data_IF_658507674714
#
_entry.id   IF_658507674714
#
_cell.length_a   1.000
_cell.length_b   1.000
_cell.length_c   1.000
_cell.angle_alpha   90.00
_cell.angle_beta   90.00
_cell.angle_gamma   90.00
#
_symmetry.space_group_name_H-M   'P 1'
#
loop_
_entity.id
_entity.type
_entity.pdbx_description
1 polymer ?
#
# COMPACT_ATOMS: atom_id res chain seq x y z
N UNK A 1 -13.88 -28.52 -6.90
CA UNK A 1 -15.20 -28.72 -7.24
C UNK A 1 -15.82 -29.00 -8.42
N UNK A 2 -16.39 -29.75 -9.09
CA UNK A 2 -16.78 -30.44 -10.66
C UNK A 2 -17.78 -29.36 -10.99
N UNK A 3 -17.21 -28.98 -12.24
CA UNK A 3 -18.05 -28.00 -13.29
C UNK A 3 -19.69 -28.53 -13.50
N UNK A 4 -20.62 -27.47 -12.97
CA UNK A 4 -22.06 -27.87 -13.20
C UNK A 4 -22.32 -26.48 -13.66
N UNK A 5 -21.80 -26.27 -14.48
CA UNK A 5 -22.44 -24.92 -15.37
C UNK A 5 -23.13 -25.31 -16.57
N UNK A 6 -22.88 -26.57 -17.07
CA UNK A 6 -23.72 -27.01 -17.93
C UNK A 6 -25.13 -27.69 -17.67
N UNK A 7 -25.16 -28.31 -16.26
CA UNK A 7 -26.57 -28.61 -15.12
C UNK A 7 -27.12 -27.33 -14.75
N UNK A 8 -26.52 -26.28 -15.00
CA UNK A 8 -27.68 -24.80 -14.34
C UNK A 8 -27.59 -24.25 -15.44
N UNK A 9 -27.20 -24.36 -16.63
CA UNK A 9 -27.87 -23.80 -18.32
C UNK A 9 -29.07 -24.50 -18.17
N UNK A 10 -28.90 -26.36 -18.16
CA UNK A 10 -30.13 -26.53 -18.51
C UNK A 10 -31.11 -26.46 -17.31
N UNK A 11 -31.10 -26.16 -15.99
CA UNK A 11 -32.09 -25.84 -15.18
C UNK A 11 -32.64 -24.82 -15.39
N UNK A 12 -31.76 -23.58 -16.26
CA UNK A 12 -32.74 -22.20 -16.97
C UNK A 12 -33.13 -22.29 -17.58
N UNK A 13 -32.98 -22.82 -18.74
CA UNK A 13 -33.61 -23.59 -20.13
C UNK A 13 -34.99 -24.15 -19.52
N UNK A 14 -35.06 -25.23 -18.56
CA UNK A 14 -36.17 -25.67 -18.38
C UNK A 14 -37.18 -24.73 -17.24
N UNK A 15 -36.14 -24.12 -16.97
CA UNK A 15 -37.58 -23.22 -16.09
C UNK A 15 -37.80 -21.98 -17.10
N UNK A 16 -36.96 -21.46 -17.78
CA UNK A 16 -37.57 -20.33 -19.27
C UNK A 16 -39.07 -21.43 -19.91
N UNK A 17 -39.12 -22.75 -19.83
CA UNK A 17 -39.60 -23.19 -20.56
C UNK A 17 -41.29 -23.66 -19.79
N UNK A 18 -40.84 -23.50 -18.56
CA UNK A 18 -42.26 -24.08 -17.66
C UNK A 18 -42.73 -23.13 -17.21
N UNK A 19 -42.16 -21.90 -17.54
CA UNK A 19 -42.80 -20.07 -17.49
C UNK A 19 -42.63 -19.49 -18.63
N UNK A 20 -43.17 -19.83 -19.65
CA UNK A 20 -43.15 -19.00 -20.90
C UNK A 20 -43.96 -17.61 -20.48
N UNK A 21 -43.48 -16.74 -20.02
CA UNK A 21 -43.84 -15.57 -20.06
C UNK A 21 -44.35 -14.87 -21.49
N UNK A 22 -45.68 -14.98 -21.06
CA UNK A 22 -46.35 -14.50 -22.30
C UNK A 22 -46.38 -12.92 -22.88
N UNK A 23 -45.86 -13.06 -24.08
CA UNK A 23 -45.77 -11.81 -24.76
C UNK A 23 -45.60 -10.60 -24.50
N UNK A 24 -45.21 -10.20 -23.00
CA UNK A 24 -45.12 -8.43 -22.87
C UNK A 24 -44.15 -8.09 -23.78
N UNK A 25 -44.23 -7.16 -24.60
CA UNK A 25 -43.85 -6.37 -25.68
C UNK A 25 -42.89 -5.24 -25.01
N UNK A 26 -41.72 -5.49 -24.72
CA UNK A 26 -41.15 -4.45 -23.65
C UNK A 26 -39.77 -4.23 -24.26
N UNK A 27 -39.74 -3.99 -25.29
CA UNK A 27 -38.35 -3.92 -26.09
C UNK A 27 -38.68 -2.07 -26.17
N UNK A 28 -38.82 -1.80 -24.64
CA UNK A 28 -38.30 -0.30 -24.33
C UNK A 28 -36.82 -0.51 -24.15
N UNK A 29 -35.78 0.49 -25.02
CA UNK A 29 -34.44 0.43 -25.08
C UNK A 29 -34.17 0.42 -23.27
N UNK A 30 -33.51 -0.68 -22.63
CA UNK A 30 -32.54 -0.59 -21.81
C UNK A 30 -31.85 0.70 -21.64
N UNK A 31 -32.63 1.50 -20.89
CA UNK A 31 -31.51 2.70 -20.33
C UNK A 31 -30.75 1.69 -19.34
N UNK A 32 -29.60 1.55 -19.78
CA UNK A 32 -28.54 0.71 -18.36
C UNK A 32 -28.31 2.42 -17.22
N UNK A 33 -29.80 1.87 -16.17
CA UNK A 33 -29.17 2.91 -15.27
C UNK A 33 -27.92 2.51 -14.75
N UNK A 34 -27.07 3.32 -14.99
CA UNK A 34 -25.71 3.85 -14.33
C UNK A 34 -26.77 4.30 -12.72
N UNK A 35 -26.04 3.53 -11.84
CA UNK A 35 -25.96 4.04 -10.71
C UNK A 35 -25.00 4.78 -10.37
N UNK A 36 -25.24 5.98 -9.41
CA UNK A 36 -24.25 6.61 -8.85
C UNK A 36 -23.25 5.96 -8.11
N UNK A 37 -23.59 4.95 -7.41
CA UNK A 37 -22.89 3.81 -7.01
C UNK A 37 -21.04 3.02 -8.28
N UNK A 38 -21.69 3.04 -9.41
CA UNK A 38 -20.86 2.99 -10.40
C UNK A 38 -19.62 3.51 -10.66
N UNK A 39 -19.99 4.57 -11.12
CA UNK A 39 -18.39 5.35 -10.79
C UNK A 39 -18.02 5.84 -9.95
N UNK A 40 -18.00 5.72 -8.34
CA UNK A 40 -17.44 5.72 -7.60
C UNK A 40 -16.93 4.26 -7.25
N UNK A 41 -17.64 3.14 -7.66
CA UNK A 41 -16.47 2.16 -7.82
C UNK A 41 -15.74 1.87 -9.14
N UNK A 42 -15.73 2.22 -9.75
CA UNK A 42 -14.66 2.53 -10.87
C UNK A 42 -13.91 3.65 -10.52
N UNK A 43 -13.71 4.64 -10.31
CA UNK A 43 -12.54 5.49 -9.47
C UNK A 43 -11.87 4.84 -8.11
N UNK A 44 -12.87 4.16 -7.51
CA UNK A 44 -12.27 3.34 -6.19
C UNK A 44 -11.29 2.41 -6.91
N UNK A 45 -11.31 1.82 -7.85
CA UNK A 45 -11.11 0.32 -8.51
C UNK A 45 -9.47 1.15 -9.54
N UNK A 46 -9.57 1.92 -9.85
CA UNK A 46 -8.61 2.99 -10.29
C UNK A 46 -7.35 3.40 -9.41
N UNK A 47 -7.81 3.62 -8.19
CA UNK A 47 -6.87 4.56 -7.61
C UNK A 47 -6.24 3.24 -6.58
N UNK A 48 -7.54 1.83 -6.37
CA UNK A 48 -6.53 0.92 -5.82
C UNK A 48 -5.54 0.31 -6.61
N UNK A 49 -5.69 -0.05 -8.12
CA UNK A 49 -4.73 -0.29 -9.30
C UNK A 49 -3.93 0.37 -9.06
N UNK A 50 -3.77 1.52 -9.25
CA UNK A 50 -2.60 2.19 -8.99
C UNK A 50 -1.50 2.04 -7.74
N UNK A 51 -2.71 2.45 -6.82
CA UNK A 51 -1.60 1.96 -5.46
C UNK A 51 -0.89 0.96 -5.21
N UNK A 52 -1.63 -0.28 -5.63
CA UNK A 52 -0.81 -1.39 -6.16
C UNK A 52 0.44 -1.60 -6.77
N UNK A 53 0.33 -0.62 -8.07
CA UNK A 53 1.00 -0.88 -9.44
C UNK A 53 2.38 0.06 -8.28
N UNK A 54 2.04 1.08 -7.72
CA UNK A 54 3.19 2.21 -6.94
C UNK A 54 3.93 1.48 -5.75
N UNK A 55 2.92 0.16 -4.95
CA UNK A 55 3.65 -0.98 -4.12
C UNK A 55 4.98 -1.31 -4.37
N UNK A 56 3.83 -1.98 -5.89
CA UNK A 56 5.34 -3.06 -6.40
C UNK A 56 6.16 -2.35 -6.84
N UNK A 57 6.25 -1.45 -7.40
CA UNK A 57 7.33 -0.18 -7.39
C UNK A 57 8.73 0.24 -6.76
N UNK A 58 7.32 0.11 -5.64
CA UNK A 58 8.53 0.24 -4.20
C UNK A 58 9.10 -0.91 -4.02
N UNK A 59 8.60 -1.78 -3.90
CA UNK A 59 9.05 -3.09 -3.60
C UNK A 59 10.82 -3.47 -4.16
N UNK A 60 10.37 -3.06 -5.98
CA UNK A 60 11.29 -3.29 -6.74
C UNK A 60 12.27 -1.96 -6.54
N UNK A 61 12.37 -0.94 -6.30
CA UNK A 61 13.34 0.16 -6.04
C UNK A 61 14.13 -0.15 -4.59
N UNK A 62 13.33 -0.91 -3.59
CA UNK A 62 14.04 -1.20 -2.06
C UNK A 62 14.86 -2.55 -2.54
N UNK A 63 14.15 -3.40 -3.47
CA UNK A 63 15.50 -4.70 -3.70
C UNK A 63 16.63 -4.00 -4.57
N UNK A 64 16.10 -3.42 -5.32
CA UNK A 64 17.15 -2.49 -6.33
C UNK A 64 18.38 -2.01 -5.11
N UNK A 65 17.90 -0.94 -4.35
CA UNK A 65 18.86 -0.47 -3.50
C UNK A 65 19.86 -1.82 -2.49
N UNK A 66 18.75 -2.47 -1.85
CA UNK A 66 19.67 -3.85 -1.40
C UNK A 66 21.14 -4.26 -2.15
N UNK A 67 20.66 -4.44 -3.51
CA UNK A 67 21.59 -4.83 -4.49
C UNK A 67 22.35 -4.35 -4.74
N UNK A 68 22.50 -2.79 -4.71
CA UNK A 68 23.42 -1.68 -5.04
C UNK A 68 24.46 -1.72 -3.75
N UNK A 69 23.64 -1.48 -2.45
CA UNK A 69 24.38 -1.62 -0.97
C UNK A 69 25.39 -2.83 -1.60
N UNK A 70 25.23 -4.20 -1.99
CA UNK A 70 25.77 -5.15 -2.06
C UNK A 70 27.17 -5.02 -2.83
N UNK A 71 26.55 -4.14 -4.07
CA UNK A 71 27.68 -4.11 -4.71
C UNK A 71 28.66 -3.55 -4.36
N UNK A 72 28.33 -1.87 -3.62
CA UNK A 72 29.27 -1.01 -3.44
C UNK A 72 30.01 -1.77 -2.46
N UNK A 73 29.97 -2.77 -1.41
CA UNK A 73 30.78 -3.71 -0.84
C UNK A 73 31.93 -4.16 -1.23
N UNK A 74 31.82 -5.14 -2.91
CA UNK A 74 32.46 -5.35 -3.32
C UNK A 74 33.21 -5.42 -4.79
N UNK A 75 32.91 -3.14 -4.88
CA UNK A 75 33.43 -2.97 -6.15
C UNK A 75 34.57 -2.23 -5.69
N UNK A 76 36.00 -2.39 -6.00
CA UNK A 76 36.96 -1.14 -5.85
C UNK A 76 36.88 -0.12 -6.89
N UNK A 77 36.69 -0.17 -7.94
CA UNK A 77 36.80 1.06 -9.39
C UNK A 77 35.84 1.45 -9.64
N UNK A 78 34.59 1.64 -8.82
CA UNK A 78 33.31 2.42 -9.32
C UNK A 78 32.31 2.97 -8.00
N UNK A 79 33.22 3.13 -6.99
CA UNK A 79 32.57 3.69 -5.89
C UNK A 79 31.51 4.95 -6.14
N UNK A 80 31.93 5.69 -6.58
CA UNK A 80 31.65 7.14 -7.15
C UNK A 80 30.12 7.08 -7.81
N UNK A 81 30.16 6.18 -9.10
CA UNK A 81 28.97 5.98 -9.61
C UNK A 81 27.66 5.13 -8.76
N UNK A 82 28.27 4.02 -8.49
CA UNK A 82 27.35 3.03 -7.48
C UNK A 82 26.65 3.79 -6.02
N UNK A 83 27.66 5.15 -5.88
CA UNK A 83 26.68 5.68 -5.25
C UNK A 83 25.73 7.10 -5.17
N UNK A 84 26.19 7.38 -6.08
CA UNK A 84 24.99 8.03 -6.72
C UNK A 84 23.77 7.79 -7.33
N UNK A 85 23.75 6.32 -7.62
CA UNK A 85 22.54 5.49 -7.95
C UNK A 85 21.82 5.13 -6.64
N UNK A 86 22.71 4.90 -5.79
CA UNK A 86 22.52 4.23 -4.05
C UNK A 86 21.41 5.68 -4.08
N UNK A 87 21.89 6.94 -4.00
CA UNK A 87 21.19 8.14 -3.41
C UNK A 87 19.87 8.44 -3.77
N UNK A 88 19.97 8.49 -5.65
CA UNK A 88 18.88 8.69 -6.29
C UNK A 88 17.73 7.35 -6.48
N UNK A 89 18.32 6.43 -6.05
CA UNK A 89 16.86 4.88 -5.52
C UNK A 89 16.34 5.31 -4.27
N UNK A 90 17.41 6.01 -3.20
CA UNK A 90 16.77 5.97 -1.91
C UNK A 90 15.69 7.26 -2.19
N UNK A 91 16.15 8.78 -2.93
CA UNK A 91 15.66 9.46 -2.79
C UNK A 91 13.73 9.44 -3.79
N UNK A 92 14.14 8.30 -4.64
CA UNK A 92 12.78 7.78 -5.78
C UNK A 92 11.64 6.90 -4.92
N UNK A 93 12.61 6.28 -3.40
CA UNK A 93 11.75 5.32 -2.58
C UNK A 93 10.90 6.27 -1.60
N UNK A 94 12.07 7.86 -1.18
CA UNK A 94 11.11 8.12 -0.28
C UNK A 94 10.04 8.83 -0.63
N UNK A 95 10.12 9.94 -2.11
CA UNK A 95 8.77 10.58 -3.07
C UNK A 95 7.83 9.17 -3.24
N UNK A 96 7.88 8.02 -4.06
CA UNK A 96 6.67 6.80 -3.70
C UNK A 96 6.04 6.91 -2.56
N UNK A 97 7.42 6.43 -1.57
CA UNK A 97 6.35 6.14 -0.22
C UNK A 97 5.98 7.44 0.51
N UNK A 98 6.16 8.67 -0.05
CA UNK A 98 5.22 9.88 0.47
C UNK A 98 4.04 9.55 -0.41
N UNK A 99 3.84 9.26 -1.49
CA UNK A 99 2.54 9.49 -2.37
C UNK A 99 1.92 8.64 -2.48
N UNK A 100 2.47 7.12 -1.57
CA UNK A 100 1.09 6.07 -1.37
C UNK A 100 0.42 6.37 -0.43
N UNK A 101 1.71 7.24 0.87
CA UNK A 101 1.24 7.48 2.20
C UNK A 101 -0.16 8.34 2.08
N UNK A 102 0.15 9.45 0.89
CA UNK A 102 -1.15 10.12 0.84
C UNK A 102 -2.20 9.86 0.28
N UNK A 103 -1.87 8.60 -0.70
CA UNK A 103 -3.49 8.32 -1.59
C UNK A 103 -3.85 7.21 -0.58
N UNK A 104 -2.94 6.34 0.62
CA UNK A 104 -3.44 5.45 1.40
C UNK A 104 -4.63 6.35 2.36
N UNK A 105 -4.31 7.71 3.01
CA UNK A 105 -4.86 8.72 3.51
C UNK A 105 -6.25 9.07 2.91
N UNK A 106 -6.17 9.32 1.36
CA UNK A 106 -7.44 9.86 0.51
C UNK A 106 -8.36 8.39 0.58
N UNK A 107 -7.75 7.06 0.55
CA UNK A 107 -8.78 5.89 0.53
C UNK A 107 -9.26 6.02 1.85
N UNK A 108 -8.53 5.98 3.22
CA UNK A 108 -8.96 5.54 4.22
C UNK A 108 -10.46 6.94 4.17
N UNK A 109 -10.04 8.44 3.86
CA UNK A 109 -11.17 9.13 4.34
C UNK A 109 -12.41 8.81 3.41
N UNK A 110 -11.97 8.09 2.18
CA UNK A 110 -13.10 7.82 1.25
C UNK A 110 -14.25 6.54 2.03
N UNK A 111 -13.41 5.65 2.52
CA UNK A 111 -14.18 4.82 2.87
C UNK A 111 -14.51 5.17 4.79
N UNK A 112 -14.34 5.80 6.02
CA UNK A 112 -15.12 6.47 6.22
C UNK A 112 -16.50 7.43 6.06
N UNK A 113 -16.21 8.21 5.41
CA UNK A 113 -17.18 8.66 4.41
C UNK A 113 -18.60 7.61 3.68
N UNK A 114 -17.72 6.83 2.84
CA UNK A 114 -19.01 5.95 2.30
C UNK A 114 -20.02 5.07 3.22
N UNK A 115 -19.09 4.90 5.42
CA UNK A 115 -19.76 4.47 5.92
C UNK A 115 -20.65 5.04 6.27
N UNK A 116 -20.75 6.80 6.37
CA UNK A 116 -21.25 7.31 7.24
C UNK A 116 -22.18 7.82 6.09
N UNK A 117 -22.15 7.50 4.75
CA UNK A 117 -23.28 8.06 3.71
C UNK A 117 -24.20 6.97 3.61
N UNK A 118 -23.59 5.35 3.60
CA UNK A 118 -24.23 4.30 3.11
C UNK A 118 -24.29 3.19 4.02
N UNK A 119 -23.83 3.55 5.46
CA UNK A 119 -23.85 2.57 6.46
C UNK A 119 -22.62 1.20 6.23
N UNK A 120 -22.05 0.89 7.20
CA UNK A 120 -21.05 0.23 7.27
C UNK A 120 -20.79 -1.21 6.66
N UNK A 121 -22.29 -1.40 5.89
CA UNK A 121 -22.45 -2.41 5.24
C UNK A 121 -22.35 -2.53 3.70
N UNK A 122 -22.50 -1.26 3.14
CA UNK A 122 -22.33 -0.76 1.64
C UNK A 122 -21.25 -1.41 1.08
N UNK A 123 -21.37 -1.73 0.17
CA UNK A 123 -20.16 -2.40 -0.94
C UNK A 123 -19.27 -1.80 -0.91
N UNK A 124 -19.04 -0.21 -1.62
CA UNK A 124 -18.19 0.41 -1.68
C UNK A 124 -17.67 0.61 -0.05
N UNK A 125 -17.89 0.68 1.32
CA UNK A 125 -17.15 0.68 2.27
C UNK A 125 -16.31 -0.34 2.71
N UNK A 126 -17.16 -1.82 2.10
CA UNK A 126 -16.57 -2.86 2.72
C UNK A 126 -15.02 -3.19 1.69
N UNK A 127 -15.45 -2.38 0.41
CA UNK A 127 -14.27 -2.53 -0.91
C UNK A 127 -12.81 -1.62 -0.20
N UNK A 128 -13.70 -0.38 0.26
CA UNK A 128 -12.49 0.25 0.26
C UNK A 128 -11.90 -0.10 2.01
N UNK A 129 -12.25 -0.50 2.87
CA UNK A 129 -11.87 -0.90 3.93
C UNK A 129 -11.14 -2.35 3.78
N UNK A 130 -11.16 -3.00 2.95
CA UNK A 130 -10.31 -4.25 2.91
C UNK A 130 -9.08 -3.64 1.95
N UNK A 131 -9.47 -3.25 1.08
CA UNK A 131 -7.99 -2.74 -0.05
C UNK A 131 -6.95 -1.89 0.57
N UNK A 132 -7.33 -0.91 1.17
CA UNK A 132 -6.99 0.22 2.31
C UNK A 132 -6.14 -0.69 3.49
N UNK A 133 -6.68 -1.88 4.14
CA UNK A 133 -5.97 -2.89 4.96
C UNK A 133 -4.93 -3.49 4.02
N UNK A 134 -5.32 -4.06 2.96
CA UNK A 134 -4.08 -5.29 2.32
C UNK A 134 -3.09 -4.05 1.59
N UNK A 135 -3.48 -3.01 1.33
CA UNK A 135 -2.16 -2.27 0.46
C UNK A 135 -1.50 -1.47 1.57
N UNK A 136 -2.15 -0.99 2.59
CA UNK A 136 -1.06 -0.61 3.92
C UNK A 136 -0.38 -1.91 4.19
N UNK A 137 -0.76 -2.80 4.58
CA UNK A 137 0.22 -4.17 5.28
C UNK A 137 1.04 -4.55 3.99
N UNK A 138 1.05 -4.21 2.72
CA UNK A 138 1.96 -4.48 1.42
C UNK A 138 3.11 -3.41 1.79
N UNK A 139 2.51 -1.91 1.82
CA UNK A 139 3.60 -0.60 2.35
C UNK A 139 3.95 -0.70 3.21
N UNK A 140 3.60 -1.28 4.69
CA UNK A 140 4.80 -1.12 5.30
C UNK A 140 5.55 -2.58 5.50
N UNK A 141 5.37 -3.64 4.86
CA UNK A 141 6.41 -4.61 4.70
C UNK A 141 7.42 -4.24 3.75
N UNK A 142 6.97 -3.35 2.78
CA UNK A 142 8.06 -2.81 1.49
C UNK A 142 9.08 -1.35 2.79
N UNK A 143 8.48 -0.74 3.34
CA UNK A 143 8.95 0.14 4.04
C UNK A 143 9.79 -0.77 5.38
N UNK A 144 9.61 -1.69 5.63
CA UNK A 144 10.38 -2.53 6.90
C UNK A 144 11.74 -3.05 6.04
N UNK A 145 11.32 -3.32 4.88
CA UNK A 145 12.23 -3.94 4.17
C UNK A 145 13.58 -3.03 3.57
N UNK A 146 13.63 -1.85 3.43
CA UNK A 146 13.69 -0.47 3.26
C UNK A 146 14.42 0.01 4.58
N UNK A 147 14.13 0.02 5.69
CA UNK A 147 14.91 0.26 6.38
C UNK A 147 15.76 -0.67 7.25
N UNK A 148 15.16 -2.07 7.14
CA UNK A 148 16.80 -3.28 7.19
C UNK A 148 17.69 -3.10 6.04
N UNK A 149 17.70 -2.86 4.90
CA UNK A 149 18.38 -2.32 4.21
C UNK A 149 19.44 -1.16 4.50
N UNK A 150 18.76 0.16 5.05
CA UNK A 150 19.58 1.07 4.91
C UNK A 150 20.45 0.93 6.73
N UNK A 151 19.97 0.23 7.51
CA UNK A 151 20.77 -0.61 8.58
C UNK A 151 21.77 -1.94 8.50
N UNK A 152 21.40 -2.58 7.58
CA UNK A 152 22.66 -3.45 7.16
C UNK A 152 23.84 -2.39 6.35
N UNK A 153 23.12 -1.10 5.53
CA UNK A 153 24.38 -0.41 5.27
C UNK A 153 25.13 0.13 6.30
N UNK A 154 24.05 0.86 7.00
CA UNK A 154 25.36 1.45 8.51
C UNK A 154 26.06 0.59 9.40
N UNK A 155 25.30 -0.32 9.76
CA UNK A 155 26.43 -1.27 10.26
C UNK A 155 28.19 -1.89 9.33
N UNK A 156 27.42 -2.43 7.89
CA UNK A 156 28.60 -2.07 7.09
C UNK A 156 29.55 -1.06 6.92
N UNK A 157 29.25 0.36 6.86
CA UNK A 157 29.68 1.20 6.95
C UNK A 157 30.73 1.28 8.25
N UNK A 158 30.00 1.23 9.44
CA UNK A 158 30.69 0.76 11.00
C UNK A 158 32.30 -0.24 10.68
N UNK A 159 31.76 -1.20 10.48
CA UNK A 159 32.67 -2.72 10.15
C UNK A 159 34.17 -2.17 9.50
N UNK A 160 33.88 -1.36 8.11
CA UNK A 160 34.73 -0.87 7.35
C UNK A 160 35.40 0.17 8.08
N UNK A 161 34.79 0.96 8.87
CA UNK A 161 35.83 2.05 9.91
C UNK A 161 36.77 1.88 10.53
N UNK A 162 36.39 0.70 11.57
CA UNK A 162 36.91 -0.35 12.53
C UNK A 162 37.91 -0.67 11.67
N UNK A 163 37.83 -1.79 10.82
CA UNK A 163 39.01 -2.03 10.06
C UNK A 163 40.24 -0.72 9.81
N UNK A 164 39.92 0.11 9.09
CA UNK A 164 40.82 1.43 8.78
C UNK A 164 41.31 2.02 9.98
N UNK A 165 40.37 2.14 10.92
CA UNK A 165 41.36 2.23 12.39
C UNK A 165 42.67 1.02 12.82
N UNK A 166 42.04 -0.08 12.97
CA UNK A 166 43.02 -1.23 13.36
C UNK A 166 44.15 -0.83 12.29
N UNK A 167 44.20 -0.65 11.17
CA UNK A 167 44.96 -0.65 9.80
C UNK A 167 45.92 0.74 10.70
N UNK A 168 45.32 1.79 11.14
CA UNK A 168 45.90 2.69 11.99
C UNK A 168 46.60 1.98 13.05
N UNK A 169 46.47 1.15 13.65
CA UNK A 169 47.04 0.42 14.94
C UNK A 169 46.09 0.97 16.27
N UNK A 170 44.82 1.55 15.92
CA UNK A 170 43.97 1.49 16.99
C UNK A 170 42.78 0.93 17.09
N UNK A 171 42.63 0.19 18.24
CA UNK A 171 42.09 -0.91 18.74
C UNK A 171 40.73 -0.35 19.10
N UNK A 172 39.81 -0.07 18.23
CA UNK A 172 38.66 1.04 18.83
C UNK A 172 37.55 0.00 18.31
N UNK A 173 36.87 -0.44 20.09
CA UNK A 173 34.92 -1.31 19.52
C UNK A 173 34.24 -0.36 18.85
N UNK A 174 33.05 -1.45 18.34
CA UNK A 174 32.33 -0.64 17.50
C UNK A 174 31.37 -0.05 18.32
N UNK A 175 31.01 -0.55 19.53
CA UNK A 175 30.33 1.02 20.39
C UNK A 175 31.43 1.99 20.58
N UNK A 176 32.31 2.04 21.18
CA UNK A 176 33.24 3.20 20.89
C UNK A 176 33.00 4.04 19.19
N UNK A 177 32.88 3.59 18.46
CA UNK A 177 32.68 4.06 17.07
C UNK A 177 31.52 4.63 17.01
N UNK A 178 30.30 4.11 17.74
CA UNK A 178 29.23 4.53 17.83
C UNK A 178 29.06 5.93 18.61
N UNK A 179 29.65 5.76 20.11
CA UNK A 179 29.77 6.77 21.02
C UNK A 179 30.42 8.24 20.54
N UNK A 180 31.53 7.74 19.60
CA UNK A 180 32.49 9.19 18.71
C UNK A 180 30.90 9.72 17.66
N UNK A 181 30.41 8.81 17.14
CA UNK A 181 29.53 9.43 16.16
C UNK A 181 28.52 10.63 17.15
N UNK A 182 27.72 9.65 18.18
CA UNK A 182 26.73 10.20 18.59
C UNK A 182 27.78 11.45 19.83
N UNK A 183 28.75 11.40 20.17
CA UNK A 183 29.07 12.92 20.94
C UNK A 183 29.96 13.59 19.58
N UNK A 184 30.07 13.10 18.51
CA UNK A 184 30.71 14.10 17.45
C UNK A 184 31.92 14.63 17.65
N UNK A 185 32.79 13.76 18.54
CA UNK A 185 34.09 13.46 18.26
C UNK A 185 35.09 13.10 17.73
N UNK A 186 34.97 13.54 16.39
CA UNK A 186 35.58 12.66 15.13
C UNK A 186 37.28 12.90 15.05
N UNK A 187 37.26 14.21 15.58
CA UNK A 187 38.80 14.44 15.40
C UNK A 187 40.01 13.96 16.24
N UNK A 188 39.67 13.39 17.08
CA UNK A 188 40.83 12.31 17.87
C UNK A 188 41.45 11.06 16.53
N UNK A 189 40.64 11.01 15.40
CA UNK A 189 41.62 10.01 14.21
C UNK A 189 42.55 10.86 13.97
N UNK A 190 42.37 12.29 13.81
CA UNK A 190 43.65 13.36 12.86
C UNK A 190 44.52 13.42 13.90
N UNK A 191 44.83 13.23 15.45
CA UNK A 191 46.01 13.11 16.16
C UNK A 191 47.32 12.74 16.08
N UNK A 192 47.32 11.42 15.05
CA UNK A 192 48.46 10.71 15.56
C UNK A 192 49.10 10.07 14.18
N UNK A 193 49.00 11.42 13.21
CA UNK A 193 49.51 11.00 11.56
C UNK A 193 51.41 10.48 11.39
N UNK A 194 51.69 10.46 12.82
CA UNK A 194 53.69 10.62 12.39
C UNK A 194 54.44 9.95 12.11
N UNK A 195 53.36 7.93 11.93
CA UNK A 195 54.66 7.03 11.57
C UNK A 195 54.31 6.77 10.02
N UNK A 196 53.35 6.72 9.06
CA UNK A 196 53.23 6.69 8.20
C UNK A 196 52.39 7.74 7.51
N UNK A 197 53.11 8.92 6.51
CA UNK A 197 52.13 9.46 5.89
C UNK A 197 51.57 8.96 4.83
N UNK A 198 51.87 8.08 3.84
CA UNK A 198 50.92 7.63 3.10
C UNK A 198 49.69 7.15 3.44
N UNK A 199 50.23 5.51 3.98
CA UNK A 199 49.22 4.83 4.33
C UNK A 199 47.88 5.42 4.80
N UNK A 200 48.48 5.76 6.30
CA UNK A 200 47.35 6.78 7.15
C UNK A 200 46.88 8.11 6.51
N UNK A 201 46.95 8.64 5.88
CA UNK A 201 46.40 9.90 4.65
C UNK A 201 45.01 8.87 4.04
N UNK A 202 45.15 7.72 3.31
CA UNK A 202 44.65 7.04 2.96
C UNK A 202 43.46 6.09 3.26
N UNK A 203 43.63 6.31 4.82
CA UNK A 203 42.75 5.21 5.73
C UNK A 203 42.01 6.77 6.34
N UNK A 204 42.49 7.37 6.16
CA UNK A 204 41.88 8.74 7.16
C UNK A 204 41.00 9.03 6.21
N UNK A 205 41.14 9.51 4.90
CA UNK A 205 40.28 10.03 3.70
C UNK A 205 38.83 8.74 3.59
N UNK A 206 39.49 7.32 3.49
CA UNK A 206 38.57 6.26 3.19
C UNK A 206 37.24 6.64 4.95
N UNK A 207 37.85 6.80 5.72
CA UNK A 207 36.91 7.09 7.43
C UNK A 207 36.04 8.32 6.98
N UNK A 208 36.81 9.25 6.82
CA UNK A 208 35.99 10.55 6.33
C UNK A 208 34.79 9.99 5.00
N UNK A 209 35.43 9.57 3.94
CA UNK A 209 34.12 9.24 2.78
C UNK A 209 32.81 8.16 4.06
N UNK A 210 33.49 7.21 4.75
CA UNK A 210 32.10 6.29 5.42
C UNK A 210 31.16 7.71 5.87
N UNK A 211 32.50 8.24 7.22
CA UNK A 211 31.94 9.05 8.24
C UNK A 211 30.47 9.78 7.52
N UNK A 212 30.59 10.52 6.12
CA UNK A 212 29.57 11.39 5.32
C UNK A 212 28.66 10.25 4.69
N UNK A 213 28.95 8.98 4.78
CA UNK A 213 27.74 7.97 4.35
C UNK A 213 26.97 7.88 5.61
N UNK A 214 27.45 7.37 6.51
CA UNK A 214 26.45 7.37 8.04
C UNK A 214 25.60 8.52 7.93
N UNK A 215 26.13 9.89 8.22
CA UNK A 215 24.96 10.98 8.23
C UNK A 215 24.16 11.04 7.39
N UNK A 216 24.41 10.30 5.48
CA UNK A 216 23.43 10.24 4.90
C UNK A 216 22.69 9.27 5.40
N UNK A 217 23.13 7.94 5.55
CA UNK A 217 22.02 6.61 6.07
C UNK A 217 21.09 7.43 7.28
N UNK A 218 21.62 8.39 7.81
CA UNK A 218 21.05 8.44 9.36
C UNK A 218 19.58 9.20 8.85
N UNK A 219 19.99 10.42 7.75
CA UNK A 219 18.93 11.17 7.58
C UNK A 219 17.74 10.34 6.65
N UNK A 220 18.40 9.46 5.63
CA UNK A 220 17.39 8.75 4.88
C UNK A 220 16.78 7.93 6.48
N UNK A 221 17.42 6.87 7.39
CA UNK A 221 16.71 6.48 8.47
C UNK A 221 15.35 7.26 9.44
N UNK A 222 15.92 8.43 9.31
CA UNK A 222 15.29 9.73 10.07
C UNK A 222 13.87 9.59 8.99
N UNK A 223 14.16 10.03 7.70
CA UNK A 223 12.73 10.45 6.90
C UNK A 223 11.95 9.02 6.35
N UNK A 224 12.48 8.15 6.74
CA UNK A 224 11.57 6.33 6.85
C UNK A 224 11.01 6.20 8.30
N UNK A 225 11.90 6.80 9.16
CA UNK A 225 10.70 6.97 10.52
C UNK A 225 9.24 7.66 10.60
N UNK A 226 10.05 8.65 9.77
CA UNK A 226 9.12 9.57 10.12
C UNK A 226 7.66 8.88 9.68
N UNK A 227 7.80 8.44 8.59
CA UNK A 227 6.67 7.54 7.69
C UNK A 227 6.32 7.03 8.16
N UNK A 228 6.66 5.82 9.29
CA UNK A 228 6.32 5.02 10.42
C UNK A 228 5.60 5.68 11.64
N UNK A 229 5.87 6.69 11.64
CA UNK A 229 5.65 7.26 12.97
C UNK A 229 4.20 7.88 12.27
N UNK A 230 3.46 8.47 10.86
CA UNK A 230 2.59 8.51 10.52
C UNK A 230 1.60 7.10 10.32
N UNK A 231 2.30 5.93 9.90
CA UNK A 231 1.53 4.37 9.42
C UNK A 231 1.29 4.26 10.53
N UNK A 232 2.03 4.64 12.20
CA UNK A 232 1.88 3.82 13.32
C UNK A 232 0.28 3.92 13.58
N UNK A 233 -0.44 5.21 13.59
CA UNK A 233 -1.92 5.82 13.80
C UNK A 233 -2.56 5.67 13.07
N UNK A 234 -2.20 4.76 12.05
CA UNK A 234 -3.08 4.05 11.09
C UNK A 234 -3.31 2.35 11.16
N UNK A 235 -2.99 2.02 12.16
CA UNK A 235 -2.60 0.58 12.86
C UNK A 235 -3.48 0.14 13.92
N UNK A 236 -3.94 1.04 14.40
CA UNK A 236 -4.60 0.66 15.74
C UNK A 236 -6.01 0.05 15.39
N UNK A 237 -6.59 0.46 13.78
CA UNK A 237 -7.86 0.04 13.53
C UNK A 237 -7.65 -1.71 12.68
N UNK A 238 -6.74 -2.73 12.75
CA UNK A 238 -6.47 -3.31 12.14
C UNK A 238 -6.30 -4.59 12.86
N UNK A 239 -6.64 -4.57 13.96
CA UNK A 239 -6.40 -5.65 15.11
C UNK A 239 -7.92 -6.75 14.81
N UNK A 240 -8.97 -6.30 14.09
CA UNK A 240 -10.32 -7.32 14.02
C UNK A 240 -10.96 -8.00 12.91
N UNK A 241 -9.73 -7.26 11.84
CA UNK A 241 -9.95 -8.32 10.36
C UNK A 241 -9.74 -9.14 10.08
N UNK A 242 -9.48 -10.55 10.73
CA UNK A 242 -8.88 -11.33 10.52
C UNK A 242 -8.98 -12.17 9.66
N UNK A 243 -10.79 -11.98 9.76
CA UNK A 243 -11.88 -12.62 8.78
C UNK A 243 -12.77 -12.11 7.80
N UNK A 244 -11.82 -11.35 6.73
CA UNK A 244 -12.63 -10.50 6.19
C UNK A 244 -13.46 -11.18 5.05
N UNK A 245 -12.93 -12.29 4.79
CA UNK A 245 -14.14 -13.31 3.90
C UNK A 245 -15.44 -13.40 4.20
N UNK A 246 -15.23 -14.13 5.86
CA UNK A 246 -16.68 -14.89 6.20
C UNK A 246 -16.98 -13.63 7.01
N UNK A 247 -17.14 -12.94 7.58
CA UNK A 247 -17.54 -11.43 8.03
C UNK A 247 -18.24 -10.61 6.41
N UNK A 248 -17.66 -10.79 5.40
CA UNK A 248 -17.99 -10.09 4.07
C UNK A 248 -19.18 -10.45 3.29
N UNK A 249 -19.14 -11.96 3.58
CA UNK A 249 -20.23 -12.55 2.99
C UNK A 249 -21.24 -12.93 4.06
N UNK A 250 -21.20 -12.80 5.40
CA UNK A 250 -22.27 -13.19 6.01
C UNK A 250 -23.27 -11.69 5.90
N UNK A 251 -22.34 -10.58 5.88
CA UNK A 251 -22.94 -8.92 5.97
C UNK A 251 -23.48 -8.89 4.34
N UNK A 252 -22.99 -9.87 3.56
CA UNK A 252 -23.74 -9.30 1.89
C UNK A 252 -25.16 -10.26 2.22
N UNK A 253 -25.45 -11.36 2.94
CA UNK A 253 -26.23 -12.28 2.93
C UNK A 253 -27.36 -11.44 3.72
N UNK A 254 -26.83 -10.88 4.60
CA UNK A 254 -27.93 -9.94 5.83
C UNK A 254 -28.94 -8.44 4.16
N UNK A 255 -27.89 -7.73 3.91
CA UNK A 255 -28.27 -7.05 2.94
C UNK A 255 -29.03 -7.13 1.28
N UNK A 256 -28.60 -8.74 1.09
CA UNK A 256 -29.48 -8.83 -0.07
C UNK A 256 -31.34 -9.77 0.51
N UNK A 257 -31.02 -9.75 1.47
CA UNK A 257 -32.18 -10.39 2.46
C UNK A 257 -33.31 -8.85 3.01
N UNK A 258 -32.73 -7.64 2.73
CA UNK A 258 -33.64 -6.92 3.22
C UNK A 258 -33.69 -6.18 1.62
N UNK A 259 -32.91 -6.04 0.53
CA UNK A 259 -33.58 -5.52 -0.62
C UNK A 259 -34.18 -6.76 -1.35
N UNK A 260 -34.28 -8.26 -1.09
CA UNK A 260 -35.74 -9.29 -1.43
C UNK A 260 -36.92 -8.81 -0.53
N UNK A 261 -36.66 -8.32 0.64
CA UNK A 261 -37.63 -8.08 1.34
C UNK A 261 -38.06 -6.50 0.62
N UNK A 262 -37.47 -5.68 -0.09
CA UNK A 262 -38.34 -4.16 -0.49
C UNK A 262 -38.70 -4.26 -2.00
N UNK A 263 -37.81 -5.71 -2.55
CA UNK A 263 -38.76 -6.07 -4.00
C UNK A 263 -40.11 -6.75 -3.68
N UNK A 264 -39.98 -7.55 -2.28
CA UNK A 264 -41.02 -8.08 -2.12
C UNK A 264 -42.48 -6.93 -1.72
N UNK A 265 -42.21 -6.18 -1.38
CA UNK A 265 -43.19 -4.96 -0.70
C UNK A 265 -43.43 -4.35 -1.85
N UNK A 266 -42.36 -3.85 -2.99
CA UNK A 266 -42.67 -3.37 -4.35
C UNK A 266 -43.36 -4.00 -4.98
N UNK A 267 -43.29 -4.97 -5.53
CA UNK A 267 -43.89 -6.35 -6.14
C UNK A 267 -45.78 -6.27 -5.71
N UNK A 268 -45.73 -6.52 -4.11
CA UNK A 268 -46.78 -6.27 -3.48
C UNK A 268 -47.74 -5.05 -3.50
N UNK A 269 -47.11 -3.21 -3.73
CA UNK A 269 -47.29 -2.78 -3.79
C UNK A 269 -48.23 -2.56 -5.31
N UNK A 270 -47.45 -2.79 -6.28
CA UNK A 270 -47.86 -3.35 -7.83
C UNK A 270 -49.00 -3.95 -8.35
N UNK A 271 -49.34 -4.70 -7.29
CA UNK A 271 -50.49 -5.88 -7.49
C UNK A 271 -51.75 -4.96 -6.67
N UNK A 272 -51.02 -4.30 -5.37
CA UNK A 272 -52.48 -3.93 -4.79
C UNK A 272 -53.14 -2.53 -5.58
N UNK A 273 -52.38 -1.99 -6.92
CA UNK A 273 -52.73 -0.61 -7.12
C UNK A 273 -52.76 -0.86 -8.70
N UNK A 274 -53.12 -1.98 -9.39
CA UNK A 274 -53.42 -2.23 -10.62
C UNK A 274 -54.11 -0.77 -11.52
N UNK A 275 -54.98 -0.33 -11.04
CA UNK A 275 -55.64 1.10 -11.65
C UNK A 275 -54.47 2.15 -11.60
N UNK A 276 -53.31 2.25 -10.89
CA UNK A 276 -52.32 3.24 -11.17
C UNK A 276 -51.72 3.25 -12.62
N UNK A 277 -51.22 1.87 -12.96
CA UNK A 277 -50.69 1.40 -14.15
C UNK A 277 -51.31 1.96 -15.36
N UNK A 278 -52.98 1.37 -15.06
CA UNK A 278 -53.77 1.20 -16.30
C UNK A 278 -54.69 2.51 -16.34
N UNK A 279 -54.72 3.92 -15.27
CA UNK A 279 -55.53 4.75 -15.74
C UNK A 279 -54.55 5.94 -15.57
N UNK A 280 -53.24 5.68 -16.19
CA UNK A 280 -52.22 6.83 -16.16
C UNK A 280 -52.54 7.36 -17.76
N UNK A 281 -53.37 6.90 -18.53
CA UNK A 281 -53.57 7.83 -19.71
C UNK A 281 -55.35 8.54 -19.77
N UNK A 282 -56.23 8.06 -18.67
CA UNK A 282 -57.32 8.57 -18.45
C UNK A 282 -57.63 9.38 -17.43
N UNK A 283 -56.74 9.96 -16.55
CA UNK A 283 -56.89 11.05 -15.44
C UNK A 283 -55.43 11.77 -15.20
N UNK A 284 -55.15 13.20 -15.85
CA UNK A 284 -54.17 13.67 -15.59
C UNK A 284 -54.60 14.47 -14.07
N UNK A 285 -53.51 14.46 -13.25
CA UNK A 285 -53.75 15.26 -11.71
C UNK A 285 -53.96 14.15 -10.99
N UNK A 286 -52.84 14.03 -10.08
CA UNK A 286 -52.75 14.85 -8.95
C UNK A 286 -51.49 15.46 -8.37
N UNK A 287 -51.44 16.48 -7.70
CA UNK A 287 -50.07 17.15 -7.25
C UNK A 287 -49.84 16.41 -6.21
#
# INVERSE_FOLDING_TARGET
MKDRLAELVELTKNYDQQFADGDDDFDSPHEDIVFETDHILESLYRDIQDLQNENQLLMTDVKRLGKQNARFLTSMRRLSSIKRDTNSIAKDIKARGENIHRKLRAMKALSEEAEARHGPNSAVARISRAQYSALTRTFQSAMHEYNQAEMKQRANCKIRIQRQLEIMGKDVSGDQIEDMFEQGKWDVFSENLLADVKGARAALNEIESRHRELLRLESRIRDVHELFLQMAVLVEEQADTLNVIELNVEKTLDYTGQAKAQVRKAVQYKKKNPCRTLCCFCCPCLN
#
